data_IF_342012037674
#
_entry.id   IF_342012037674
#
_cell.length_a   1.000
_cell.length_b   1.000
_cell.length_c   1.000
_cell.angle_alpha   90.00
_cell.angle_beta   90.00
_cell.angle_gamma   90.00
#
_symmetry.space_group_name_H-M   'P 1'
#
loop_
_entity.id
_entity.type
_entity.pdbx_description
1 polymer ?
#
# COMPACT_ATOMS: atom_id res chain seq x y z
N UNK A 1 10.24 -4.22 -9.49
CA UNK A 1 11.28 -3.85 -9.22
C UNK A 1 11.71 -5.67 -8.98
N UNK A 2 13.14 -5.23 -9.33
CA UNK A 2 14.45 -6.37 -9.86
C UNK A 2 14.98 -6.52 -8.48
N UNK A 3 15.60 -5.71 -7.20
CA UNK A 3 16.53 -6.25 -6.39
C UNK A 3 15.74 -6.56 -5.53
N UNK A 4 14.03 -5.93 -4.91
CA UNK A 4 13.46 -6.02 -3.46
C UNK A 4 11.72 -5.79 -4.19
N UNK A 5 11.27 -6.78 -3.22
CA UNK A 5 9.79 -6.92 -3.99
C UNK A 5 9.09 -5.70 -3.10
N UNK A 6 7.52 -5.47 -3.34
CA UNK A 6 7.11 -4.42 -2.55
C UNK A 6 6.72 -4.90 -1.38
N UNK A 7 6.60 -5.95 -0.78
CA UNK A 7 6.30 -6.43 0.68
C UNK A 7 7.43 -6.35 1.25
N UNK A 8 8.58 -6.36 1.01
CA UNK A 8 9.71 -6.35 1.86
C UNK A 8 10.29 -5.53 1.93
N UNK A 9 9.99 -4.77 0.48
CA UNK A 9 10.23 -2.67 1.09
C UNK A 9 9.60 -2.43 2.15
N UNK A 10 7.99 -2.67 1.78
CA UNK A 10 6.91 -2.06 3.03
C UNK A 10 7.09 -2.78 4.56
N UNK A 11 7.51 -4.04 4.43
CA UNK A 11 8.46 -4.34 6.01
C UNK A 11 9.33 -3.46 6.54
N UNK A 12 10.19 -3.28 5.47
CA UNK A 12 11.43 -2.43 5.97
C UNK A 12 10.75 -1.12 6.25
N UNK A 13 10.03 -0.11 5.73
CA UNK A 13 9.89 0.78 5.90
C UNK A 13 8.93 0.86 7.52
N UNK A 14 8.13 -0.35 7.64
CA UNK A 14 7.29 -0.02 9.02
C UNK A 14 8.42 -0.68 9.84
N UNK A 15 9.28 -1.48 9.77
CA UNK A 15 10.54 -0.99 11.01
C UNK A 15 11.42 -0.41 11.14
N UNK A 16 11.60 0.81 10.15
CA UNK A 16 12.36 1.89 10.29
C UNK A 16 11.07 3.14 10.96
N UNK A 17 10.31 2.59 10.57
CA UNK A 17 9.14 4.02 11.62
C UNK A 17 8.98 3.20 13.17
N UNK A 18 8.87 2.04 12.99
CA UNK A 18 8.70 1.64 14.42
C UNK A 18 10.49 2.14 15.11
N UNK A 19 11.02 1.68 14.53
CA UNK A 19 12.24 2.06 15.01
C UNK A 19 13.08 3.58 15.40
N UNK A 20 12.02 4.69 14.88
CA UNK A 20 12.68 5.71 14.69
C UNK A 20 10.84 6.58 15.21
N UNK A 21 10.43 5.97 16.40
CA UNK A 21 9.08 6.41 16.61
C UNK A 21 8.37 7.70 15.66
N UNK A 22 8.24 7.19 14.05
CA UNK A 22 8.19 8.30 13.10
C UNK A 22 6.59 7.50 12.80
N UNK A 23 5.42 8.55 12.68
CA UNK A 23 4.07 8.40 12.23
C UNK A 23 4.35 7.64 11.02
N UNK A 24 3.29 6.17 11.29
CA UNK A 24 3.36 5.33 9.77
C UNK A 24 2.90 6.13 8.55
N UNK A 25 3.56 6.11 7.40
CA UNK A 25 3.13 6.50 6.22
C UNK A 25 2.13 6.23 5.40
N UNK A 26 1.26 6.35 5.02
CA UNK A 26 0.30 5.35 3.83
C UNK A 26 1.19 5.14 2.69
N UNK A 27 1.18 3.20 2.56
CA UNK A 27 1.49 2.37 1.62
C UNK A 27 0.76 2.73 0.81
N UNK A 28 0.89 1.64 -0.50
CA UNK A 28 -0.36 1.91 -1.58
C UNK A 28 0.50 0.92 -2.31
N UNK A 29 0.44 -0.20 -2.66
CA UNK A 29 0.73 -1.04 -3.42
C UNK A 29 -0.65 -1.10 -4.99
N UNK A 30 0.68 -0.78 -5.92
CA UNK A 30 -0.11 -1.21 -7.38
C UNK A 30 0.76 -2.27 -8.18
N UNK A 31 0.07 -3.43 -8.14
CA UNK A 31 0.09 -4.48 -8.77
C UNK A 31 -0.28 -4.79 -10.06
N UNK A 32 0.77 -5.55 -10.70
CA UNK A 32 0.12 -6.28 -12.04
C UNK A 32 -1.00 -8.10 -11.85
N UNK A 33 -0.87 -8.48 -10.51
CA UNK A 33 -1.06 -9.48 -10.38
C UNK A 33 -1.83 -9.68 -9.25
N UNK A 34 -3.15 -9.50 -9.27
CA UNK A 34 -4.31 -9.03 -8.22
C UNK A 34 -4.94 -10.70 -7.82
N UNK A 35 -4.30 -11.89 -7.31
CA UNK A 35 -4.27 -13.09 -6.15
C UNK A 35 -4.73 -12.58 -5.37
N UNK A 36 -5.90 -13.41 -4.44
CA UNK A 36 -6.37 -13.20 -2.94
C UNK A 36 -4.69 -13.32 -2.04
N UNK A 37 -3.73 -14.22 -2.60
CA UNK A 37 -2.80 -14.72 -1.61
C UNK A 37 -1.74 -13.16 -1.70
N UNK A 38 -1.74 -12.98 -2.86
CA UNK A 38 -0.75 -11.67 -3.16
C UNK A 38 -1.41 -10.37 -2.21
N UNK A 39 -3.31 -10.32 -2.10
CA UNK A 39 -3.45 -9.49 -1.11
C UNK A 39 -3.31 -9.51 -0.05
N UNK A 40 -3.45 -11.01 0.63
CA UNK A 40 -2.95 -11.06 1.71
C UNK A 40 -1.65 -10.88 2.10
N UNK A 41 -0.81 -11.16 1.53
CA UNK A 41 0.39 -11.06 1.96
C UNK A 41 1.15 -9.54 1.76
N UNK A 42 0.06 -8.53 0.80
CA UNK A 42 0.33 -7.03 1.06
C UNK A 42 -0.07 -6.28 2.57
N UNK A 43 -1.33 -7.07 3.31
CA UNK A 43 -1.84 -6.19 4.27
C UNK A 43 -0.87 -7.12 5.13
N UNK A 44 -0.75 -7.88 5.11
CA UNK A 44 0.50 -8.90 6.66
C UNK A 44 1.59 -8.04 6.14
N UNK A 45 2.07 -7.44 4.92
CA UNK A 45 3.72 -6.58 4.93
C UNK A 45 3.57 -5.08 5.62
N UNK A 46 2.23 -4.29 5.88
CA UNK A 46 2.13 -3.58 6.59
C UNK A 46 1.70 -2.64 4.86
N UNK A 47 0.79 -2.88 3.97
CA UNK A 47 0.47 -2.00 3.24
C UNK A 47 -1.06 -1.83 3.98
N UNK A 48 -1.41 -0.50 3.25
CA UNK A 48 -2.44 0.45 3.87
C UNK A 48 -3.50 0.15 2.62
N UNK A 49 -3.50 -0.18 1.46
CA UNK A 49 -4.08 -0.25 0.45
C UNK A 49 -3.47 -0.27 -0.82
N UNK A 50 -4.54 -1.67 -1.73
CA UNK A 50 -3.89 -2.75 -2.74
C UNK A 50 -4.47 -2.18 -3.83
N UNK A 51 -4.12 -1.85 -4.85
CA UNK A 51 -4.44 -1.27 -5.88
C UNK A 51 -3.83 -2.14 -7.52
N UNK A 52 -4.83 -2.45 -8.19
CA UNK A 52 -4.51 -3.69 -9.50
C UNK A 52 -4.24 -2.75 -10.93
N UNK A 53 -3.02 -2.89 -11.28
CA UNK A 53 -3.25 -2.00 -12.90
C UNK A 53 -4.30 -3.39 -13.63
N UNK A 54 -4.58 -2.75 -14.57
CA UNK A 54 -4.31 -1.09 -15.12
C UNK A 54 -5.45 -0.28 -14.48
N UNK A 55 -4.90 0.62 -13.24
CA UNK A 55 -5.62 1.86 -12.99
C UNK A 55 -5.88 3.07 -13.99
N UNK A 56 -7.33 3.53 -13.83
CA UNK A 56 -7.26 4.91 -14.23
C UNK A 56 -6.80 5.94 -13.66
N UNK A 57 -6.22 6.76 -14.08
CA UNK A 57 -5.61 8.35 -13.07
C UNK A 57 -6.79 8.73 -12.01
N UNK A 58 -7.87 9.20 -12.24
CA UNK A 58 -9.46 9.30 -11.78
C UNK A 58 -9.19 9.02 -10.75
N UNK A 59 -9.52 7.25 -11.05
CA UNK A 59 -9.98 6.36 -9.58
C UNK A 59 -8.75 6.61 -8.61
N UNK A 60 -7.33 6.85 -8.92
CA UNK A 60 -6.01 6.88 -8.23
C UNK A 60 -6.24 8.21 -7.34
N UNK A 61 -6.70 9.29 -8.19
CA UNK A 61 -6.71 10.66 -7.71
C UNK A 61 -7.65 10.52 -6.71
N UNK A 62 -8.94 9.95 -7.07
CA UNK A 62 -10.06 9.81 -5.82
C UNK A 62 -9.88 9.33 -4.86
N UNK A 63 -9.25 7.90 -4.64
CA UNK A 63 -8.65 6.93 -3.83
C UNK A 63 -7.54 8.52 -2.70
N UNK A 64 -6.47 8.55 -3.63
CA UNK A 64 -5.33 9.77 -3.01
C UNK A 64 -6.52 10.89 -2.25
N UNK A 65 -7.31 11.52 -2.41
CA UNK A 65 -7.92 12.63 -2.03
C UNK A 65 -8.91 12.30 -0.68
N UNK A 66 -9.51 10.80 -0.98
CA UNK A 66 -10.22 10.57 0.07
C UNK A 66 -9.20 9.38 1.20
N UNK A 67 -7.87 9.31 0.84
CA UNK A 67 -6.94 9.18 2.18
C UNK A 67 -6.78 10.34 2.72
N UNK A 68 -6.53 11.52 2.16
CA UNK A 68 -5.91 12.84 2.32
C UNK A 68 -6.95 13.36 3.39
N UNK A 69 -8.11 12.96 3.37
CA UNK A 69 -9.15 13.12 4.01
C UNK A 69 -9.53 12.43 5.06
N UNK A 70 -8.43 11.70 5.04
CA UNK A 70 -8.99 10.44 6.22
C UNK A 70 -10.32 9.49 6.19
N UNK A 71 -10.81 9.75 5.43
CA UNK A 71 -11.92 9.05 4.78
C UNK A 71 -12.23 7.93 4.03
N UNK A 72 -10.95 7.02 4.98
CA UNK A 72 -11.23 5.86 4.12
C UNK A 72 -11.89 4.47 4.59
N UNK A 73 -13.26 4.43 4.43
CA UNK A 73 -14.14 3.29 4.71
C UNK A 73 -13.90 2.28 3.64
N UNK A 74 -13.02 1.30 4.76
CA UNK A 74 -12.68 -0.20 4.18
C UNK A 74 -13.93 -0.32 2.67
N UNK A 75 -13.91 -0.45 1.61
CA UNK A 75 -14.57 -0.44 0.52
C UNK A 75 -14.23 -2.15 0.37
#
# INVERSE_FOLDING_TARGET
>A
MPVMDGFEATRQIRAFERSNDITPATIIALTGLGSAEAQEEAFVSGIDLFLTKPIKLDKLTKSLNEIREGNLQQA
#
